data_IF_442136195394
#
_entry.id   IF_442136195394
#
_cell.length_a   1.000
_cell.length_b   1.000
_cell.length_c   1.000
_cell.angle_alpha   90.00
_cell.angle_beta   90.00
_cell.angle_gamma   90.00
#
_symmetry.space_group_name_H-M   'P 1'
#
loop_
_entity.id
_entity.type
_entity.pdbx_description
1 polymer ?
#
# COMPACT_ATOMS: atom_id res chain seq x y z
N UNK A 1 -27.33 17.24 19.93
CA UNK A 1 -26.27 18.30 19.07
C UNK A 1 -25.98 19.54 19.36
N UNK A 2 -24.92 19.60 20.09
CA UNK A 2 -25.08 21.30 20.49
C UNK A 2 -24.54 22.60 19.01
N UNK A 3 -24.68 23.61 19.85
CA UNK A 3 -23.93 24.03 18.25
C UNK A 3 -22.67 24.23 18.20
N UNK A 4 -21.85 24.08 18.91
CA UNK A 4 -20.47 24.09 18.43
C UNK A 4 -20.59 22.64 17.18
N UNK A 5 -20.48 21.59 18.04
CA UNK A 5 -20.92 20.50 17.07
C UNK A 5 -21.86 20.66 15.90
N UNK A 6 -22.43 21.21 15.55
CA UNK A 6 -23.28 21.66 14.50
C UNK A 6 -22.45 22.70 13.83
N UNK A 7 -21.85 23.45 13.76
CA UNK A 7 -20.73 24.27 13.37
C UNK A 7 -19.63 23.68 13.16
N UNK A 8 -19.21 22.84 13.20
CA UNK A 8 -18.10 22.03 12.93
C UNK A 8 -18.70 20.52 12.27
N UNK A 9 -19.84 20.37 12.28
CA UNK A 9 -20.61 19.61 11.17
C UNK A 9 -20.65 20.10 9.63
N UNK A 10 -21.21 21.13 10.08
CA UNK A 10 -21.18 22.20 8.72
C UNK A 10 -19.88 22.83 8.23
N UNK A 11 -18.75 22.49 8.27
CA UNK A 11 -17.29 23.25 8.24
C UNK A 11 -17.66 22.29 6.53
N UNK A 12 -16.98 23.45 5.93
CA UNK A 12 -16.92 22.91 4.28
C UNK A 12 -16.05 21.64 4.11
N UNK A 13 -16.73 20.50 3.48
CA UNK A 13 -15.54 19.48 3.59
C UNK A 13 -16.32 18.56 2.63
N UNK A 14 -15.61 17.58 1.85
CA UNK A 14 -16.28 16.56 0.83
C UNK A 14 -15.77 15.33 1.66
N UNK A 15 -16.84 14.55 1.13
CA UNK A 15 -16.80 13.38 1.82
C UNK A 15 -17.19 12.14 0.47
N UNK A 16 -16.22 11.07 0.34
CA UNK A 16 -16.50 10.40 -0.74
C UNK A 16 -17.65 9.27 -0.33
N UNK A 17 -17.95 8.87 -1.89
CA UNK A 17 -19.17 8.11 -1.61
C UNK A 17 -19.12 6.89 -2.24
N UNK A 18 -18.79 5.52 -1.96
CA UNK A 18 -18.56 4.46 -2.42
C UNK A 18 -19.36 3.40 -2.81
N UNK A 19 -19.62 2.49 -3.80
CA UNK A 19 -20.02 1.73 -3.94
C UNK A 19 -20.16 0.49 -3.39
N UNK A 20 -20.53 -0.04 -2.12
CA UNK A 20 -20.90 -1.29 -1.93
C UNK A 20 -21.79 -2.45 -2.30
N UNK A 21 -21.04 -3.69 -2.32
CA UNK A 21 -22.34 -4.65 -2.58
C UNK A 21 -23.41 -4.61 -1.94
N UNK A 22 -24.32 -4.73 -2.30
CA UNK A 22 -25.57 -4.35 -1.23
C UNK A 22 -25.47 -5.97 -0.34
N UNK A 23 -25.76 -7.16 -0.86
CA UNK A 23 -24.85 -8.26 0.00
C UNK A 23 -23.96 -8.24 0.83
N UNK A 24 -23.01 -7.64 0.85
CA UNK A 24 -21.62 -7.29 1.33
C UNK A 24 -21.78 -6.62 2.49
N UNK A 25 -22.59 -5.72 2.36
CA UNK A 25 -23.11 -4.35 3.04
C UNK A 25 -22.32 -3.95 4.39
N UNK A 26 -22.51 -5.25 5.18
CA UNK A 26 -22.98 -5.06 6.43
C UNK A 26 -21.05 -5.63 6.90
N UNK A 27 -20.42 -6.58 5.88
CA UNK A 27 -19.60 -7.12 6.62
C UNK A 27 -18.16 -6.11 5.84
N UNK A 28 -18.67 -5.38 4.91
CA UNK A 28 -17.71 -4.09 4.71
C UNK A 28 -17.58 -3.01 5.63
N UNK A 29 -18.62 -2.59 6.40
CA UNK A 29 -18.81 -1.91 7.10
C UNK A 29 -18.15 -2.55 8.62
N UNK A 30 -18.10 -3.89 8.78
CA UNK A 30 -17.11 -4.82 9.78
C UNK A 30 -16.15 -4.39 9.32
N UNK A 31 -15.19 -4.19 8.20
CA UNK A 31 -13.76 -4.14 8.02
C UNK A 31 -13.33 -2.78 8.34
N UNK A 32 -14.24 -1.34 7.76
CA UNK A 32 -13.75 -0.08 8.25
C UNK A 32 -13.74 -0.47 10.06
N UNK A 33 -14.55 -0.83 10.85
CA UNK A 33 -14.67 -1.06 12.05
C UNK A 33 -13.30 -1.51 12.73
N UNK A 34 -13.22 -2.41 11.98
CA UNK A 34 -11.97 -3.61 12.71
C UNK A 34 -10.53 -2.70 12.28
N UNK A 35 -10.76 -1.52 10.79
CA UNK A 35 -9.53 -0.49 11.08
C UNK A 35 -9.67 0.94 12.01
N UNK A 36 -10.88 0.70 12.87
CA UNK A 36 -11.11 1.82 13.86
C UNK A 36 -12.05 3.29 13.22
N UNK A 37 -12.63 2.98 12.42
CA UNK A 37 -14.15 3.64 11.97
C UNK A 37 -15.14 3.71 12.81
N UNK A 38 -15.44 4.49 12.93
CA UNK A 38 -16.65 4.74 13.84
C UNK A 38 -18.53 4.47 12.86
N UNK A 39 -19.48 4.13 12.99
CA UNK A 39 -20.38 4.14 12.26
C UNK A 39 -21.09 5.24 12.82
N UNK A 40 -21.02 6.64 12.12
CA UNK A 40 -21.36 7.81 12.24
C UNK A 40 -22.98 8.07 11.47
N UNK A 41 -23.26 6.97 10.55
CA UNK A 41 -24.77 6.95 10.21
C UNK A 41 -24.87 5.68 9.34
N UNK A 42 -26.33 4.70 9.43
CA UNK A 42 -26.62 3.64 9.20
C UNK A 42 -28.27 3.42 8.84
N UNK A 43 -28.15 3.21 7.69
CA UNK A 43 -29.74 3.43 6.48
C UNK A 43 -30.03 1.71 6.76
N UNK A 44 -30.92 1.50 7.05
CA UNK A 44 -31.62 0.38 5.97
C UNK A 44 -32.18 -0.22 5.24
N UNK A 45 -33.13 1.12 4.66
CA UNK A 45 -33.95 1.09 4.01
C UNK A 45 -34.33 2.99 3.85
N UNK A 46 -35.11 3.63 3.02
CA UNK A 46 -35.46 2.61 1.10
C UNK A 46 -34.46 1.73 0.54
N UNK A 47 -32.83 1.72 1.05
CA UNK A 47 -31.76 1.54 0.33
C UNK A 47 -30.78 1.69 1.53
N UNK A 48 -29.84 0.62 1.47
CA UNK A 48 -28.55 0.87 2.10
C UNK A 48 -27.68 1.77 2.32
N UNK A 49 -27.05 2.41 3.24
CA UNK A 49 -26.08 3.77 3.28
C UNK A 49 -25.83 4.04 4.75
N UNK A 50 -24.46 4.18 4.54
CA UNK A 50 -23.64 4.48 5.94
C UNK A 50 -22.78 5.49 6.07
N UNK A 51 -22.04 6.29 6.84
CA UNK A 51 -20.91 6.77 6.97
C UNK A 51 -20.42 6.21 8.05
N UNK A 52 -19.28 5.55 7.77
CA UNK A 52 -17.80 5.75 9.07
C UNK A 52 -16.95 7.36 8.73
N UNK A 53 -16.36 7.16 10.29
CA UNK A 53 -15.31 8.44 10.38
C UNK A 53 -14.37 7.76 10.88
N UNK A 54 -12.84 8.14 10.83
CA UNK A 54 -11.90 8.15 11.80
C UNK A 54 -10.89 9.40 12.11
N UNK A 55 -11.12 10.29 13.10
CA UNK A 55 -10.21 11.21 13.00
C UNK A 55 -8.94 10.88 12.47
N UNK A 56 -7.92 12.30 12.08
CA UNK A 56 -6.75 11.82 11.27
C UNK A 56 -7.34 11.33 9.96
N UNK A 57 -8.37 11.07 9.39
CA UNK A 57 -8.45 10.42 8.29
C UNK A 57 -9.92 11.06 7.44
N UNK A 58 -10.71 11.05 8.38
CA UNK A 58 -11.38 11.45 7.02
C UNK A 58 -13.24 10.53 7.00
N UNK A 59 -14.50 11.29 6.89
CA UNK A 59 -15.60 10.13 6.78
C UNK A 59 -15.50 9.69 5.53
N UNK A 60 -15.64 8.37 4.99
CA UNK A 60 -16.05 7.75 3.90
C UNK A 60 -17.73 7.21 3.83
N UNK A 61 -18.77 7.74 2.84
CA UNK A 61 -19.87 7.16 2.72
C UNK A 61 -20.66 5.94 1.88
N UNK A 62 -21.04 5.27 2.01
CA UNK A 62 -21.13 3.90 1.17
C UNK A 62 -22.23 3.77 0.97
N UNK A 63 -23.01 3.19 -0.51
CA UNK A 63 -24.38 2.98 -1.13
C UNK A 63 -24.17 1.50 -1.24
N UNK A 64 -25.50 1.05 -1.10
CA UNK A 64 -25.67 -0.46 -1.59
C UNK A 64 -25.86 -0.42 -2.42
N UNK A 65 -25.38 -0.78 -3.83
CA UNK A 65 -26.12 -1.48 -4.95
C UNK A 65 -26.46 -3.16 -5.26
N UNK A 66 -27.31 -3.22 -5.64
CA UNK A 66 -27.66 -4.67 -6.09
C UNK A 66 -27.43 -4.76 -7.37
N UNK A 67 -27.04 -6.26 -7.27
CA UNK A 67 -26.10 -6.79 -8.59
C UNK A 67 -24.59 -5.92 -9.38
N UNK A 68 -24.23 -5.85 -7.94
CA UNK A 68 -22.82 -5.22 -8.30
C UNK A 68 -21.83 -6.26 -8.73
N UNK A 69 -21.69 -6.10 -10.53
CA UNK A 69 -20.42 -6.83 -10.89
C UNK A 69 -19.40 -6.56 -10.26
N UNK A 70 -18.63 -8.04 -10.03
CA UNK A 70 -17.29 -8.25 -9.68
C UNK A 70 -16.68 -7.27 -11.08
N UNK A 71 -16.04 -6.15 -11.10
CA UNK A 71 -15.44 -5.60 -11.74
C UNK A 71 -14.13 -4.99 -11.32
N UNK A 72 -12.87 -5.40 -11.87
CA UNK A 72 -11.71 -4.83 -10.60
C UNK A 72 -11.80 -3.31 -10.11
N UNK A 73 -11.30 -2.64 -9.18
CA UNK A 73 -11.18 -1.29 -8.82
C UNK A 73 -12.68 -0.47 -9.04
N UNK A 74 -13.45 -0.44 -8.51
CA UNK A 74 -15.05 0.25 -8.48
C UNK A 74 -14.66 1.66 -8.66
N UNK A 75 -13.40 1.83 -7.37
CA UNK A 75 -13.59 3.54 -6.87
C UNK A 75 -12.74 3.53 -5.99
N UNK A 76 -11.84 5.13 -5.70
CA UNK A 76 -11.35 5.16 -4.78
C UNK A 76 -10.66 6.83 -4.75
N UNK A 77 -9.88 6.85 -3.22
CA UNK A 77 -9.39 8.62 -3.23
C UNK A 77 -7.98 8.18 -2.44
N UNK A 78 -7.64 9.40 -2.83
CA UNK A 78 -6.23 9.51 -1.71
C UNK A 78 -6.17 10.85 -0.91
N UNK A 79 -6.17 10.33 0.41
CA UNK A 79 -5.67 11.05 1.50
C UNK A 79 -4.40 11.37 1.87
N UNK A 80 -3.85 12.81 2.36
CA UNK A 80 -3.12 13.47 2.82
C UNK A 80 -2.76 13.43 3.69
N UNK A 81 -2.12 13.21 4.98
CA UNK A 81 -1.77 12.91 6.46
C UNK A 81 -0.61 13.33 6.36
N UNK A 82 -0.19 14.05 7.87
CA UNK A 82 0.65 14.21 8.11
C UNK A 82 1.78 13.58 8.99
N UNK A 83 1.46 12.48 8.89
CA UNK A 83 2.43 11.48 9.41
C UNK A 83 2.08 9.84 9.07
N UNK A 84 1.77 9.89 7.96
CA UNK A 84 1.49 8.18 7.36
C UNK A 84 2.11 6.91 8.08
N UNK A 85 2.96 6.94 8.48
CA UNK A 85 3.37 5.57 9.20
C UNK A 85 3.03 5.65 10.53
N UNK A 86 2.48 6.54 11.56
CA UNK A 86 1.60 6.60 12.51
C UNK A 86 0.28 6.07 12.13
N UNK A 87 -0.94 7.21 11.28
CA UNK A 87 -1.54 6.26 10.60
C UNK A 87 -1.39 5.02 10.37
N UNK A 88 -0.61 4.64 9.19
CA UNK A 88 -0.50 3.10 9.26
C UNK A 88 -0.26 2.13 10.54
N UNK A 89 0.78 2.53 11.47
CA UNK A 89 0.80 1.77 12.84
C UNK A 89 -0.74 1.69 13.46
N UNK A 90 -1.47 2.22 13.87
CA UNK A 90 -2.54 2.54 14.47
C UNK A 90 -3.41 1.73 13.59
N UNK A 91 -3.90 1.67 12.18
CA UNK A 91 -4.26 0.86 11.32
C UNK A 91 -4.51 -0.48 11.27
N UNK A 92 -3.05 -0.79 11.28
CA UNK A 92 -2.50 -2.03 11.54
C UNK A 92 -2.49 -2.85 13.04
N UNK A 93 -2.78 -2.14 13.72
CA UNK A 93 -2.49 -2.46 15.31
C UNK A 93 -4.10 -3.27 15.61
N UNK A 94 -5.30 -1.98 14.76
CA UNK A 94 -6.40 -2.45 14.86
C UNK A 94 -7.08 -3.81 14.44
N UNK A 95 -6.98 -3.51 13.11
CA UNK A 95 -7.28 -4.47 11.67
C UNK A 95 -6.43 -6.19 12.70
N UNK A 96 -5.61 -6.20 13.16
CA UNK A 96 -4.23 -7.07 13.47
C UNK A 96 -5.12 -7.58 15.04
N UNK A 97 -5.46 -7.08 15.68
CA UNK A 97 -6.62 -7.50 17.04
C UNK A 97 -7.50 -7.94 16.67
N UNK A 98 -8.46 -7.62 15.71
CA UNK A 98 -9.65 -7.78 15.36
C UNK A 98 -9.71 -9.56 14.57
N UNK A 99 -9.06 -9.07 13.46
CA UNK A 99 -8.99 -10.25 12.88
C UNK A 99 -7.50 -11.55 13.08
N UNK A 100 -6.87 -11.03 13.93
CA UNK A 100 -5.74 -11.73 14.47
C UNK A 100 -4.35 -11.99 14.00
N UNK A 101 -4.80 -11.24 12.28
CA UNK A 101 -3.97 -11.17 11.55
C UNK A 101 -4.09 -10.15 10.55
N UNK A 102 -3.05 -9.65 9.47
CA UNK A 102 -3.11 -8.24 8.59
C UNK A 102 -3.08 -8.72 7.66
N UNK A 103 -4.67 -8.41 6.80
CA UNK A 103 -5.02 -8.99 5.51
C UNK A 103 -3.88 -8.15 4.48
N UNK A 104 -3.15 -8.80 3.89
CA UNK A 104 -2.03 -8.27 3.11
C UNK A 104 -2.15 -8.51 2.11
N UNK A 105 -3.56 -9.33 1.67
CA UNK A 105 -3.19 -9.89 -0.04
C UNK A 105 -4.43 -10.24 -0.22
N UNK A 106 -5.35 -10.41 -1.64
CA UNK A 106 -6.82 -10.93 -2.11
C UNK A 106 -7.65 -9.32 -1.48
N UNK A 107 -8.80 -9.52 -0.95
CA UNK A 107 -10.18 -8.69 -0.86
C UNK A 107 -10.47 -9.52 0.35
N UNK A 108 -10.56 -8.24 1.62
CA UNK A 108 -10.01 -7.07 1.29
C UNK A 108 -8.73 -6.93 1.59
N UNK A 109 -7.43 -6.47 1.60
CA UNK A 109 -6.25 -6.21 2.05
C UNK A 109 -6.12 -4.67 2.46
N UNK A 110 -4.79 -4.55 3.24
CA UNK A 110 -4.14 -3.68 3.46
C UNK A 110 -2.27 -3.70 3.01
N UNK A 111 -1.83 -2.66 1.90
CA UNK A 111 -0.75 -2.65 1.75
C UNK A 111 0.01 -2.79 2.69
N UNK A 112 1.90 -2.19 2.68
CA UNK A 112 2.35 -2.28 3.10
C UNK A 112 2.97 -0.63 2.99
N UNK A 113 3.43 0.15 3.71
CA UNK A 113 3.77 1.83 3.45
C UNK A 113 5.09 1.14 2.71
N UNK A 114 5.26 2.21 1.51
CA UNK A 114 5.74 1.84 0.43
C UNK A 114 6.66 3.52 0.25
N UNK A 115 7.68 3.49 0.20
CA UNK A 115 8.20 5.15 -0.29
C UNK A 115 8.16 5.32 -1.53
N UNK A 116 7.57 5.71 -2.65
CA UNK A 116 7.96 6.51 -4.08
C UNK A 116 8.69 7.57 -3.96
N UNK A 117 8.64 8.23 -5.25
CA UNK A 117 9.41 9.29 -5.68
C UNK A 117 8.91 10.84 -5.36
N UNK A 118 7.18 10.64 -4.90
CA UNK A 118 6.73 11.90 -4.52
C UNK A 118 5.89 11.66 -3.40
N UNK A 119 5.97 10.25 -2.60
CA UNK A 119 5.10 10.14 -1.32
C UNK A 119 5.59 9.05 -0.50
N UNK A 120 5.67 8.90 0.68
CA UNK A 120 5.41 7.83 1.25
C UNK A 120 3.76 7.63 1.43
N UNK A 121 3.07 6.06 0.99
CA UNK A 121 2.06 5.63 1.18
C UNK A 121 1.35 3.98 1.43
N UNK A 122 0.18 3.97 1.92
CA UNK A 122 0.07 2.65 1.64
C UNK A 122 -1.70 2.52 1.26
N UNK A 123 -2.23 1.74 0.69
CA UNK A 123 -3.29 1.25 0.67
C UNK A 123 -4.76 0.34 1.08
N UNK A 124 -5.48 0.60 1.51
CA UNK A 124 -6.81 0.19 1.80
C UNK A 124 -7.52 -0.45 0.73
N UNK A 125 -7.32 -1.54 0.37
CA UNK A 125 -8.36 -2.23 -0.53
C UNK A 125 -9.52 -2.81 0.12
N UNK A 126 -10.84 -2.26 0.00
CA UNK A 126 -12.09 -2.75 1.11
C UNK A 126 -12.92 -4.24 0.69
N UNK A 127 -13.75 -4.62 1.08
CA UNK A 127 -14.28 -5.70 0.66
C UNK A 127 -14.89 -5.84 -0.89
N UNK A 128 -15.47 -4.67 -0.70
CA UNK A 128 -15.90 -4.05 -2.64
C UNK A 128 -14.95 -3.96 -3.64
N UNK A 129 -13.95 -3.76 -3.64
CA UNK A 129 -12.67 -3.32 -4.03
C UNK A 129 -12.18 -1.73 -4.67
N UNK A 130 -12.91 -1.05 -3.60
CA UNK A 130 -12.53 0.40 -3.03
C UNK A 130 -10.90 0.39 -2.71
N UNK A 131 -10.53 1.24 -3.56
CA UNK A 131 -8.91 1.83 -2.76
C UNK A 131 -9.07 3.36 -2.56
N UNK A 132 -8.88 3.21 -1.33
CA UNK A 132 -8.50 3.97 -0.18
C UNK A 132 -6.94 4.37 -0.34
N UNK A 133 -5.76 4.84 -0.78
CA UNK A 133 -5.00 5.56 -0.58
C UNK A 133 -4.45 6.54 0.42
N UNK A 134 -3.90 6.28 1.43
CA UNK A 134 -3.43 7.41 2.68
C UNK A 134 -1.92 7.84 2.11
N UNK A 135 -1.58 8.98 2.08
CA UNK A 135 -0.36 8.95 1.58
C UNK A 135 0.59 10.65 3.03
N UNK A 136 1.48 10.62 2.48
CA UNK A 136 2.46 11.63 2.94
C UNK A 136 3.19 12.21 1.60
N UNK A 137 2.53 13.30 1.26
CA UNK A 137 4.02 13.73 -0.23
C UNK A 137 5.09 14.32 0.26
N UNK A 138 6.13 14.67 -0.23
CA UNK A 138 7.55 15.51 -0.04
C UNK A 138 7.34 16.34 -0.72
N UNK A 139 6.02 17.03 -1.30
CA UNK A 139 5.95 18.15 -2.46
C UNK A 139 5.28 18.00 -3.39
N UNK A 140 5.36 18.88 -4.62
CA UNK A 140 4.49 18.93 -5.99
C UNK A 140 5.07 17.40 -6.35
N UNK A 141 4.16 16.94 -6.79
CA UNK A 141 4.32 15.38 -7.83
C UNK A 141 4.67 15.51 -8.75
N UNK A 142 4.37 16.52 -9.44
CA UNK A 142 4.53 17.23 -10.71
C UNK A 142 6.30 17.24 -11.05
N UNK A 143 6.51 18.29 -10.32
CA UNK A 143 8.11 18.20 -9.82
C UNK A 143 9.55 16.86 -9.46
N UNK A 144 8.22 16.26 -8.63
CA UNK A 144 9.68 15.01 -8.31
C UNK A 144 9.11 14.06 -9.02
N UNK A 145 8.01 13.19 -9.69
CA UNK A 145 8.26 12.92 -10.86
C UNK A 145 9.49 13.23 -12.26
N UNK A 146 8.80 14.45 -12.70
CA UNK A 146 10.10 15.06 -13.62
C UNK A 146 11.33 14.43 -13.39
N UNK A 147 11.83 14.81 -11.80
CA UNK A 147 13.23 14.44 -11.53
C UNK A 147 13.81 13.54 -11.32
N UNK A 148 12.55 11.86 -10.68
CA UNK A 148 12.85 10.71 -10.98
C UNK A 148 13.24 10.46 -12.06
N UNK A 149 12.26 10.57 -13.25
CA UNK A 149 12.22 10.36 -14.69
C UNK A 149 13.93 10.75 -15.40
N UNK A 150 14.42 11.64 -14.65
CA UNK A 150 15.71 12.32 -15.33
C UNK A 150 16.93 11.49 -14.84
N UNK A 151 16.59 11.16 -13.19
CA UNK A 151 17.51 10.40 -12.53
C UNK A 151 17.85 9.18 -12.90
N UNK A 152 16.14 8.60 -13.59
CA UNK A 152 16.88 7.13 -14.16
C UNK A 152 16.91 7.37 -15.43
N UNK A 153 16.79 8.53 -16.47
CA UNK A 153 17.50 8.37 -17.75
C UNK A 153 18.62 8.44 -17.48
N UNK A 154 19.35 8.86 -16.52
CA UNK A 154 20.65 9.47 -16.26
C UNK A 154 21.43 8.03 -15.88
N UNK A 155 20.61 6.94 -15.24
CA UNK A 155 21.87 5.86 -14.76
C UNK A 155 22.14 5.34 -16.09
N UNK A 156 23.81 4.57 -16.06
CA UNK A 156 24.11 3.99 -17.02
C UNK A 156 23.96 2.61 -16.97
N UNK A 157 24.19 1.69 -15.78
CA UNK A 157 23.75 0.39 -15.70
C UNK A 157 22.37 0.27 -16.37
N UNK A 158 22.01 -0.75 -17.13
CA UNK A 158 20.75 -1.80 -17.46
C UNK A 158 20.31 -2.07 -15.89
N UNK A 159 20.93 -2.77 -15.34
CA UNK A 159 20.29 -3.25 -14.52
C UNK A 159 19.94 -2.44 -13.42
N UNK A 160 20.11 -1.14 -12.92
CA UNK A 160 19.62 -0.25 -11.72
C UNK A 160 18.70 0.61 -12.47
N UNK A 161 18.20 0.88 -14.27
CA UNK A 161 17.10 1.12 -15.12
C UNK A 161 16.20 0.32 -14.54
N UNK A 162 16.68 -1.38 -15.07
CA UNK A 162 15.28 -2.50 -14.44
C UNK A 162 15.02 -2.81 -13.30
N UNK A 163 15.65 -2.02 -12.03
CA UNK A 163 15.43 -2.42 -11.24
C UNK A 163 14.09 -0.77 -11.03
N UNK A 164 14.62 0.81 -11.18
CA UNK A 164 13.88 1.25 -10.72
C UNK A 164 13.07 1.01 -11.24
N UNK A 165 12.44 0.61 -12.49
CA UNK A 165 10.92 -0.13 -13.64
C UNK A 165 10.61 -0.79 -13.12
N UNK A 166 10.87 -1.70 -12.03
CA UNK A 166 10.36 -2.89 -11.11
C UNK A 166 10.50 -2.26 -9.89
N UNK A 167 10.52 -1.44 -9.52
CA UNK A 167 10.52 -0.89 -7.98
C UNK A 167 9.09 0.07 -8.12
N UNK A 168 8.63 0.91 -9.32
CA UNK A 168 8.06 1.82 -9.58
C UNK A 168 6.79 1.09 -9.91
N UNK A 169 6.59 -0.39 -10.75
CA UNK A 169 5.60 -0.94 -10.75
C UNK A 169 4.80 -1.53 -9.63
N UNK A 170 5.81 -2.07 -8.73
CA UNK A 170 5.38 -2.90 -7.37
C UNK A 170 4.79 -1.65 -6.44
N UNK A 171 5.12 -0.63 -6.24
CA UNK A 171 5.11 0.30 -4.84
C UNK A 171 4.40 1.24 -5.43
N UNK A 172 4.28 1.64 -6.81
CA UNK A 172 3.29 2.90 -7.25
C UNK A 172 1.87 2.40 -7.66
N UNK A 173 2.47 0.96 -8.42
CA UNK A 173 0.61 0.50 -9.02
C UNK A 173 0.55 -0.53 -8.56
N UNK A 174 1.36 -1.03 -7.16
CA UNK A 174 1.16 -3.02 -7.25
C UNK A 174 0.68 -3.72 -7.86
N UNK A 175 1.52 -3.31 -8.82
CA UNK A 175 1.68 -4.50 -10.30
C UNK A 175 2.87 -5.35 -9.61
N UNK A 176 2.87 -5.95 -8.77
CA UNK A 176 3.63 -7.23 -8.56
C UNK A 176 3.95 -8.48 -9.65
N UNK A 177 3.07 -8.70 -10.62
CA UNK A 177 3.31 -9.40 -11.67
C UNK A 177 4.25 -8.92 -13.07
N UNK A 178 3.72 -7.57 -13.43
CA UNK A 178 4.77 -6.83 -13.81
C UNK A 178 6.12 -6.75 -13.52
N UNK A 179 6.32 -6.45 -11.66
CA UNK A 179 7.50 -6.05 -11.06
C UNK A 179 8.44 -7.18 -11.31
N UNK A 180 8.07 -8.75 -10.74
CA UNK A 180 7.99 -9.99 -11.39
C UNK A 180 9.14 -10.01 -12.28
N UNK A 181 8.17 -9.81 -13.68
CA UNK A 181 8.74 -10.36 -14.94
C UNK A 181 9.84 -9.51 -15.68
N UNK A 182 9.35 -7.81 -14.92
CA UNK A 182 10.95 -6.72 -14.96
C UNK A 182 11.96 -7.62 -14.21
N UNK A 183 12.30 -7.62 -13.18
CA UNK A 183 13.18 -7.91 -12.43
C UNK A 183 13.90 -9.23 -12.49
N UNK A 184 13.09 -10.64 -12.74
CA UNK A 184 13.62 -11.73 -12.97
C UNK A 184 14.21 -11.85 -14.84
N UNK A 185 14.14 -10.65 -15.43
CA UNK A 185 14.61 -10.56 -16.62
C UNK A 185 15.79 -9.94 -16.50
N UNK A 186 15.85 -8.96 -15.81
CA UNK A 186 16.80 -8.14 -15.45
C UNK A 186 18.25 -9.11 -14.81
N UNK A 187 17.85 -10.06 -13.84
CA UNK A 187 19.09 -10.82 -12.94
C UNK A 187 19.26 -11.95 -13.88
N UNK A 188 18.79 -12.68 -15.24
CA UNK A 188 19.29 -13.31 -16.33
C UNK A 188 19.94 -12.47 -17.48
N UNK A 189 19.87 -11.26 -17.37
CA UNK A 189 20.29 -10.26 -18.27
C UNK A 189 21.60 -9.81 -18.29
N UNK A 190 21.85 -9.26 -17.12
CA UNK A 190 22.87 -8.72 -16.56
C UNK A 190 23.57 -9.12 -15.11
N UNK A 191 24.53 -9.55 -15.16
CA UNK A 191 25.33 -10.23 -13.72
C UNK A 191 26.69 -9.76 -13.60
N UNK A 192 27.01 -8.77 -13.59
CA UNK A 192 28.24 -7.81 -13.52
C UNK A 192 28.40 -6.66 -14.17
N UNK A 193 26.77 -6.12 -13.94
CA UNK A 193 27.06 -4.38 -13.79
C UNK A 193 25.93 -3.92 -12.43
N UNK A 194 26.27 -3.77 -11.52
CA UNK A 194 25.27 -3.71 -10.76
C UNK A 194 26.74 -3.37 -9.12
N UNK A 195 26.62 -2.96 -8.35
CA UNK A 195 26.91 -2.38 -6.75
C UNK A 195 26.22 -3.54 -6.21
N UNK A 196 27.07 -4.21 -4.78
CA UNK A 196 26.60 -4.71 -3.65
C UNK A 196 24.92 -4.15 -3.12
N UNK A 197 25.20 -2.98 -3.19
CA UNK A 197 24.18 -2.01 -2.75
C UNK A 197 22.51 -2.32 -3.59
N UNK A 198 23.11 -2.13 -4.71
CA UNK A 198 21.66 -2.37 -5.95
C UNK A 198 21.43 -4.40 -5.75
N UNK A 199 22.15 -4.96 -5.77
CA UNK A 199 22.16 -6.00 -5.63
C UNK A 199 21.27 -6.02 -4.52
N UNK A 200 21.55 -5.86 -3.26
CA UNK A 200 20.83 -5.93 -1.98
C UNK A 200 18.94 -5.39 -2.34
N UNK A 201 19.22 -4.14 -2.69
CA UNK A 201 17.64 -3.78 -2.31
C UNK A 201 16.61 -4.44 -3.48
N UNK A 202 17.82 -5.14 -4.34
CA UNK A 202 16.68 -5.66 -5.88
C UNK A 202 16.23 -7.18 -5.26
N UNK A 203 17.46 -7.81 -4.36
CA UNK A 203 16.78 -8.96 -3.78
C UNK A 203 15.86 -9.18 -2.88
N UNK A 204 15.93 -7.74 -1.62
CA UNK A 204 14.64 -7.56 -0.91
C UNK A 204 13.14 -6.95 -1.88
N UNK A 205 13.70 -5.97 -2.64
CA UNK A 205 12.21 -6.28 -3.52
C UNK A 205 11.75 -7.66 -4.43
N UNK A 206 12.40 -8.19 -4.68
CA UNK A 206 12.33 -9.62 -5.22
C UNK A 206 11.84 -10.50 -4.39
N UNK A 207 11.81 -10.58 -3.04
CA UNK A 207 11.37 -11.08 -1.87
C UNK A 207 9.74 -10.79 -1.36
N UNK A 208 9.70 -9.11 -1.14
CA UNK A 208 8.50 -8.82 -1.52
C UNK A 208 7.34 -9.40 -2.55
N UNK A 209 7.78 -9.06 -3.68
CA UNK A 209 7.13 -9.31 -4.91
C UNK A 209 6.46 -10.88 -5.04
N UNK A 210 7.44 -11.71 -4.60
CA UNK A 210 7.50 -12.74 -4.42
C UNK A 210 6.23 -13.21 -3.23
N UNK A 211 6.56 -12.68 -1.89
CA UNK A 211 5.78 -12.58 -0.97
C UNK A 211 4.68 -12.14 -1.78
N UNK A 212 4.12 -10.93 -2.24
CA UNK A 212 2.88 -10.76 -2.33
C UNK A 212 2.33 -11.39 -3.76
N UNK A 213 2.98 -11.89 -4.20
CA UNK A 213 2.15 -13.24 -5.27
C UNK A 213 1.66 -14.56 -4.41
N UNK A 214 2.10 -14.66 -3.17
CA UNK A 214 1.73 -15.72 -2.56
C UNK A 214 2.81 -17.10 -2.75
N UNK A 215 4.09 -16.54 -3.58
CA UNK A 215 5.13 -17.52 -4.20
C UNK A 215 6.27 -17.66 -2.69
N UNK A 216 5.66 -18.28 -2.10
CA UNK A 216 6.35 -18.29 -0.90
C UNK A 216 7.67 -18.98 -0.72
N UNK A 217 8.29 -19.92 -1.53
CA UNK A 217 9.15 -20.74 -1.79
C UNK A 217 10.22 -19.90 -2.62
N UNK A 218 10.08 -19.09 -3.36
CA UNK A 218 10.88 -18.16 -4.30
C UNK A 218 11.03 -17.19 -3.16
N UNK A 219 10.21 -16.02 -2.21
CA UNK A 219 10.05 -15.49 -1.30
C UNK A 219 11.51 -15.50 -0.32
N UNK A 220 11.09 -16.97 -0.27
CA UNK A 220 12.31 -17.47 1.12
C UNK A 220 13.66 -17.75 0.49
N UNK A 221 13.76 -17.87 -0.94
CA UNK A 221 15.33 -18.22 -1.89
C UNK A 221 15.99 -16.49 -2.16
N UNK A 222 15.32 -15.49 -2.06
CA UNK A 222 15.48 -14.26 -2.12
C UNK A 222 15.92 -13.75 -1.50
N UNK A 223 15.05 -13.94 -0.03
CA UNK A 223 15.45 -13.36 1.37
C UNK A 223 17.15 -14.40 1.65
N UNK A 224 17.12 -15.62 1.26
CA UNK A 224 18.46 -16.01 1.08
C UNK A 224 19.38 -15.59 0.55
N UNK A 225 19.37 -15.24 -0.57
CA UNK A 225 20.07 -14.58 -1.35
C UNK A 225 20.31 -13.21 -0.80
N UNK A 226 19.40 -12.22 -0.89
CA UNK A 226 19.73 -11.01 0.30
C UNK A 226 20.42 -11.02 1.07
N UNK A 227 20.51 -12.29 2.23
CA UNK A 227 21.75 -12.39 3.21
C UNK A 227 22.67 -12.27 3.08
N UNK A 228 23.62 -13.51 1.69
CA UNK A 228 24.32 -13.15 0.75
C UNK A 228 25.14 -12.34 0.28
N UNK A 229 24.59 -11.14 0.13
CA UNK A 229 25.21 -10.13 -0.48
C UNK A 229 26.10 -9.32 0.72
N UNK A 230 27.42 -9.46 0.07
CA UNK A 230 28.27 -8.96 0.86
C UNK A 230 28.67 -7.60 1.00
N UNK A 231 27.76 -6.88 2.32
CA UNK A 231 27.79 -5.77 2.67
C UNK A 231 28.53 -5.31 3.91
N UNK A 232 29.26 -3.89 3.65
CA UNK A 232 30.18 -3.77 4.54
C UNK A 232 29.42 -2.85 5.65
N UNK A 233 29.72 -2.37 6.94
CA UNK A 233 29.14 -1.59 7.99
C UNK A 233 28.48 -0.45 7.31
N UNK A 234 28.79 -0.07 6.86
CA UNK A 234 28.69 1.94 6.24
C UNK A 234 27.44 1.36 5.33
N UNK A 235 27.61 0.60 4.31
CA UNK A 235 26.49 -0.24 3.83
C UNK A 235 25.08 -1.11 4.06
N UNK A 236 25.39 -1.69 5.84
CA UNK A 236 24.20 -1.57 6.46
C UNK A 236 23.65 -0.65 7.02
N UNK A 237 24.49 0.26 7.24
CA UNK A 237 23.76 1.39 8.21
C UNK A 237 22.67 2.54 6.92
N UNK A 238 23.18 2.26 6.10
CA UNK A 238 22.54 3.68 4.82
C UNK A 238 21.32 2.46 4.20
N UNK A 239 21.38 1.70 4.56
CA UNK A 239 20.00 0.48 4.34
C UNK A 239 19.61 -0.24 4.68
N UNK A 240 19.40 0.89 6.23
CA UNK A 240 18.96 -0.41 7.37
C UNK A 240 16.83 -0.17 7.28
N UNK A 241 16.23 0.73 6.47
CA UNK A 241 15.41 1.12 5.87
C UNK A 241 14.86 -0.33 5.04
N UNK A 242 15.92 -0.72 3.80
CA UNK A 242 16.13 -2.46 3.51
C UNK A 242 15.91 -3.65 4.29
N UNK A 243 17.09 -3.43 5.03
CA UNK A 243 17.38 -4.28 6.31
C UNK A 243 16.02 -4.61 7.21
N UNK A 244 15.20 -3.59 7.75
CA UNK A 244 13.93 -3.49 8.42
C UNK A 244 13.06 -4.17 7.52
N UNK A 245 12.71 -3.58 6.57
CA UNK A 245 12.16 -4.26 5.49
C UNK A 245 12.34 -6.28 5.15
N UNK A 246 13.69 -5.97 5.13
CA UNK A 246 13.38 -7.83 4.63
C UNK A 246 13.06 -8.82 6.09
N UNK A 247 13.21 -7.83 7.13
CA UNK A 247 12.81 -8.45 8.62
C UNK A 247 11.56 -8.81 8.31
N UNK A 248 10.49 -7.63 8.37
CA UNK A 248 9.05 -8.00 8.15
C UNK A 248 8.64 -8.67 7.35
N UNK A 249 9.34 -9.02 5.74
CA UNK A 249 8.92 -9.95 4.73
C UNK A 249 9.16 -11.68 5.63
N UNK A 250 9.87 -12.15 5.79
CA UNK A 250 10.52 -13.00 6.37
C UNK A 250 9.44 -13.26 7.97
N UNK A 251 9.04 -12.27 8.41
CA UNK A 251 7.69 -12.83 9.49
C UNK A 251 6.44 -13.00 8.77
N UNK A 252 6.00 -12.44 7.60
CA UNK A 252 4.79 -12.35 7.06
C UNK A 252 4.78 -13.75 6.64
N UNK A 253 6.38 -14.62 5.84
CA UNK A 253 5.71 -15.48 5.10
C UNK A 253 6.23 -16.75 5.88
N UNK A 254 6.57 -16.56 7.37
CA UNK A 254 6.34 -17.62 8.15
C UNK A 254 5.20 -18.34 8.65
#
# INVERSE_FOLDING_TARGET
>A
MNKEELKERNRNRIVPLFDCDYDLFDKHLEFYTALGFEIIYYQKAPYRFASVLKDGIGEFGFYGVKNAKENGNRGGCYIYVPNVQEVYAELKANIKSYYRKIPSKGIPRMSRVNKTAEDWRFNITDPSENTITIGETFGDSTTLMEAEDERVRALESKFEKAYAAAYRLAYSKEDFLAARNTLEVAFRKFTEDFSNETLFKAKVLQAEIFASLGQKSQANEAILEANKVDLTTGEKESLSEFVDRLSEINEQIR
#
